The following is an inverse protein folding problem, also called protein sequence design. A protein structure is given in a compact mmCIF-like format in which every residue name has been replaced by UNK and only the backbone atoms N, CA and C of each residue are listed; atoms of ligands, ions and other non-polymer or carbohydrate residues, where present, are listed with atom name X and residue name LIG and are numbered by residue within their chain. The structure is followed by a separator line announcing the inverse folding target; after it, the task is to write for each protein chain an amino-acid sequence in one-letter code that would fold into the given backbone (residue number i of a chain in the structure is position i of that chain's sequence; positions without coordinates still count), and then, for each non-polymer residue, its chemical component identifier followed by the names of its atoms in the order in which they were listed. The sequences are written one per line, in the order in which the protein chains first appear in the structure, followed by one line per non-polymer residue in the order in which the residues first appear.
data_IF_995197125118
#
_entry.id   IF_995197125118
#
_cell.length_a   1.000
_cell.length_b   1.000
_cell.length_c   1.000
_cell.angle_alpha   90.00
_cell.angle_beta   90.00
_cell.angle_gamma   90.00
#
_symmetry.space_group_name_H-M   'P 1'
#
loop_
_entity.id
_entity.type
_entity.pdbx_description
1 polymer ?
#
# COMPACT_ATOMS: atom_id res chain seq x y z
N UNK A 1 -52.08 -7.15 34.33
CA UNK A 1 -51.50 -8.27 33.71
C UNK A 1 -51.15 -8.30 32.34
N UNK A 2 -50.06 -7.22 32.12
CA UNK A 2 -49.62 -7.89 30.77
C UNK A 2 -48.03 -7.59 30.51
N UNK A 3 -47.09 -8.66 30.18
CA UNK A 3 -45.60 -8.00 30.32
C UNK A 3 -45.15 -7.80 29.17
N UNK A 4 -44.83 -6.55 28.74
CA UNK A 4 -43.76 -6.08 27.36
C UNK A 4 -42.68 -7.25 27.11
N UNK A 5 -42.56 -7.92 26.67
CA UNK A 5 -41.13 -8.53 26.11
C UNK A 5 -40.33 -7.66 25.55
N UNK A 6 -38.90 -7.60 25.97
CA UNK A 6 -37.73 -6.91 24.97
C UNK A 6 -37.02 -8.05 24.37
N UNK A 7 -37.40 -7.81 23.17
CA UNK A 7 -36.72 -8.85 22.02
C UNK A 7 -35.36 -7.64 21.72
N UNK A 8 -34.40 -8.71 22.26
CA UNK A 8 -33.06 -8.03 21.74
C UNK A 8 -32.68 -9.00 21.23
N UNK A 9 -32.45 -8.23 20.30
CA UNK A 9 -32.20 -9.06 18.41
C UNK A 9 -30.75 -9.30 18.57
N UNK A 10 -30.32 -10.82 18.67
CA UNK A 10 -28.75 -11.51 18.52
C UNK A 10 -28.92 -11.34 16.83
N UNK A 11 -27.59 -10.87 17.03
CA UNK A 11 -27.24 -11.27 15.04
C UNK A 11 -26.87 -12.43 15.39
N UNK A 12 -27.75 -13.29 13.87
CA UNK A 12 -27.92 -14.81 14.05
C UNK A 12 -26.20 -14.54 12.75
N UNK A 13 -25.34 -15.40 13.89
CA UNK A 13 -24.92 -15.60 13.21
C UNK A 13 -24.78 -16.98 11.86
N UNK A 14 -25.09 -16.66 10.89
CA UNK A 14 -25.37 -17.54 9.67
C UNK A 14 -23.53 -18.11 9.43
N UNK A 15 -23.20 -19.21 9.63
CA UNK A 15 -22.06 -19.80 9.06
C UNK A 15 -22.28 -20.62 8.06
N UNK A 16 -22.39 -19.56 6.99
CA UNK A 16 -22.69 -19.75 5.79
C UNK A 16 -20.93 -20.73 5.52
N UNK A 17 -20.80 -22.08 5.07
CA UNK A 17 -20.14 -23.42 5.04
C UNK A 17 -19.68 -23.34 3.49
N UNK A 18 -19.28 -22.15 3.08
CA UNK A 18 -18.76 -22.22 1.48
C UNK A 18 -17.37 -22.94 2.00
N UNK A 19 -17.24 -23.54 1.02
CA UNK A 19 -15.51 -24.59 0.70
C UNK A 19 -14.41 -23.53 0.92
N UNK A 20 -13.85 -23.66 1.87
CA UNK A 20 -12.46 -22.79 1.93
C UNK A 20 -11.25 -23.13 0.94
N UNK A 21 -11.47 -22.10 0.08
CA UNK A 21 -10.22 -22.32 -0.92
C UNK A 21 -8.70 -22.10 -0.49
N UNK A 22 -8.13 -23.20 0.12
CA UNK A 22 -6.96 -23.54 0.58
C UNK A 22 -5.71 -23.68 -0.73
N UNK A 23 -4.51 -22.98 -0.28
CA UNK A 23 -3.36 -23.34 -1.40
C UNK A 23 -2.95 -24.36 -0.82
N UNK A 24 -2.94 -25.35 -1.82
CA UNK A 24 -2.73 -27.15 -1.06
C UNK A 24 -1.56 -27.03 -1.88
N UNK A 25 -0.26 -27.36 -0.67
CA UNK A 25 1.14 -27.42 -1.01
C UNK A 25 1.35 -29.22 0.17
N UNK A 26 1.78 -29.69 -0.65
CA UNK A 26 2.53 -31.43 -0.52
C UNK A 26 2.19 -32.23 0.69
N UNK A 27 2.03 -31.45 2.00
CA UNK A 27 2.44 -32.35 2.79
C UNK A 27 1.18 -31.34 4.28
N UNK A 28 0.92 -30.42 3.90
CA UNK A 28 0.24 -29.75 5.20
C UNK A 28 -1.23 -28.96 4.90
N UNK A 29 -2.31 -28.62 4.99
CA UNK A 29 -3.12 -27.89 4.93
C UNK A 29 -2.28 -26.52 5.41
N UNK A 30 -1.35 -25.91 5.06
CA UNK A 30 -0.76 -24.00 5.60
C UNK A 30 -2.35 -23.44 5.06
N UNK A 31 -2.15 -22.53 5.66
CA UNK A 31 -3.07 -21.27 5.20
C UNK A 31 -4.86 -21.59 4.52
N UNK A 32 -5.70 -22.33 5.38
CA UNK A 32 -7.07 -22.21 5.76
C UNK A 32 -7.48 -21.09 5.93
N UNK A 33 -6.75 -20.35 6.39
CA UNK A 33 -7.22 -19.23 6.66
C UNK A 33 -7.11 -17.76 5.39
N UNK A 34 -6.13 -18.18 3.98
CA UNK A 34 -6.53 -17.70 3.01
C UNK A 34 -7.50 -17.37 2.14
N UNK A 35 -8.47 -16.34 2.38
CA UNK A 35 -9.68 -16.08 1.56
C UNK A 35 -9.04 -15.80 0.14
N UNK A 36 -8.30 -16.61 -0.62
CA UNK A 36 -8.09 -15.32 -2.00
C UNK A 36 -9.81 -15.17 -2.42
N UNK A 37 -10.78 -15.35 -2.88
CA UNK A 37 -11.87 -14.72 -2.67
C UNK A 37 -12.14 -13.39 -2.63
N UNK A 38 -11.40 -13.18 -1.30
CA UNK A 38 -10.89 -11.66 -0.95
C UNK A 38 -10.26 -10.48 -1.50
N UNK A 39 -9.13 -10.80 -2.65
CA UNK A 39 -8.59 -10.33 -3.59
C UNK A 39 -9.29 -9.88 -5.21
N UNK A 40 -10.68 -10.34 -5.00
CA UNK A 40 -11.35 -9.96 -6.04
C UNK A 40 -12.32 -8.62 -5.41
N UNK A 41 -12.37 -8.18 -4.58
CA UNK A 41 -12.83 -7.02 -4.19
C UNK A 41 -12.22 -5.45 -4.53
N UNK A 42 -12.70 -4.80 -5.03
CA UNK A 42 -11.95 -3.48 -5.68
C UNK A 42 -11.14 -3.05 -4.76
N UNK A 43 -11.61 -3.27 -3.48
CA UNK A 43 -10.62 -2.94 -2.10
C UNK A 43 -9.24 -3.09 -2.39
N UNK A 44 -9.38 -4.70 -2.05
CA UNK A 44 -8.31 -5.12 -1.90
C UNK A 44 -7.29 -4.81 -2.94
N UNK A 45 -7.71 -5.23 -4.64
CA UNK A 45 -7.01 -4.90 -5.45
C UNK A 45 -6.63 -3.13 -5.99
N UNK A 46 -7.19 -2.47 -5.03
CA UNK A 46 -6.35 -1.26 -5.34
C UNK A 46 -5.25 -1.34 -3.98
N UNK A 47 -5.27 -2.06 -3.05
CA UNK A 47 -4.05 -2.30 -1.84
C UNK A 47 -2.97 -2.58 -2.46
N UNK A 48 -3.43 -3.66 -3.27
CA UNK A 48 -2.50 -4.83 -3.80
C UNK A 48 -1.67 -4.26 -5.25
N UNK A 49 -2.32 -3.20 -5.86
CA UNK A 49 -1.55 -2.29 -6.57
C UNK A 49 -0.59 -1.77 -5.77
N UNK A 50 -1.20 -1.17 -5.00
CA UNK A 50 -0.10 0.16 -4.17
C UNK A 50 1.10 -0.69 -3.80
N UNK A 51 0.88 -1.76 -2.90
CA UNK A 51 2.11 -2.49 -2.53
C UNK A 51 3.08 -3.47 -3.31
N UNK A 52 2.44 -3.57 -4.81
CA UNK A 52 3.19 -3.89 -5.68
C UNK A 52 4.04 -2.93 -6.36
N UNK A 53 3.58 -1.72 -7.13
CA UNK A 53 4.03 -0.20 -7.20
C UNK A 53 4.67 0.21 -6.26
N UNK A 54 4.81 -0.27 -4.79
CA UNK A 54 5.72 0.01 -4.05
C UNK A 54 6.75 -0.43 -3.84
N UNK A 55 6.96 -1.79 -3.67
CA UNK A 55 7.26 -2.85 -4.17
C UNK A 55 8.63 -2.62 -5.10
N UNK A 56 8.24 -2.55 -6.46
CA UNK A 56 8.65 -1.91 -7.63
C UNK A 56 9.59 -0.85 -7.55
N UNK A 57 9.21 0.23 -7.20
CA UNK A 57 9.73 1.67 -6.94
C UNK A 57 10.66 1.85 -5.53
N UNK A 58 10.52 0.55 -4.57
CA UNK A 58 11.75 0.48 -3.87
C UNK A 58 13.04 -0.29 -4.19
N UNK A 59 12.42 -1.69 -5.09
CA UNK A 59 13.58 -2.12 -5.95
C UNK A 59 14.83 -1.49 -6.88
N UNK A 60 13.65 -0.60 -7.26
CA UNK A 60 14.49 0.20 -8.46
C UNK A 60 15.39 1.40 -7.42
N UNK A 61 15.38 1.84 -6.73
CA UNK A 61 16.05 2.63 -5.98
C UNK A 61 17.31 1.70 -5.09
N UNK A 62 16.77 0.50 -4.73
CA UNK A 62 17.97 -0.34 -3.93
C UNK A 62 19.00 -0.73 -4.65
N UNK A 63 18.53 -1.17 -6.20
CA UNK A 63 19.18 -1.82 -7.07
C UNK A 63 20.28 -0.57 -7.83
N UNK A 64 19.54 0.51 -8.23
CA UNK A 64 20.04 1.76 -9.14
C UNK A 64 20.45 2.60 -8.06
N UNK A 65 20.34 2.71 -6.88
CA UNK A 65 20.34 4.27 -6.69
C UNK A 65 21.43 4.14 -5.35
N UNK A 66 21.58 2.85 -4.79
CA UNK A 66 22.60 2.59 -3.86
C UNK A 66 23.98 3.31 -3.93
N UNK A 67 24.30 2.89 -5.25
CA UNK A 67 25.71 3.18 -5.61
C UNK A 67 26.11 4.67 -5.83
N UNK A 68 24.87 5.74 -6.08
CA UNK A 68 25.24 6.87 -5.63
C UNK A 68 24.17 8.18 -4.88
N UNK A 69 23.99 6.96 -3.34
CA UNK A 69 23.03 7.68 -2.46
C UNK A 69 23.66 8.67 -1.54
N UNK A 70 25.21 8.37 -1.25
CA UNK A 70 25.94 9.54 -0.95
C UNK A 70 26.27 11.02 -1.83
N UNK A 71 25.74 11.05 -3.32
CA UNK A 71 25.64 11.94 -4.34
C UNK A 71 24.05 12.67 -4.24
N UNK A 72 23.07 12.11 -3.83
CA UNK A 72 21.86 12.62 -3.36
C UNK A 72 21.58 12.91 -2.16
N UNK A 73 22.28 12.35 -1.23
CA UNK A 73 22.11 12.62 0.30
C UNK A 73 20.93 12.39 0.43
N UNK A 74 20.28 13.30 1.24
CA UNK A 74 18.93 13.13 2.65
C UNK A 74 17.91 12.92 1.84
N UNK A 75 17.98 13.32 0.35
CA UNK A 75 16.24 13.31 -0.61
C UNK A 75 16.52 11.65 -0.70
N UNK A 76 17.43 11.03 -1.48
CA UNK A 76 16.98 9.51 -0.98
C UNK A 76 17.15 8.91 0.22
N UNK A 77 17.45 9.04 1.10
CA UNK A 77 16.80 8.14 2.30
C UNK A 77 15.67 8.45 2.88
N UNK A 78 15.57 9.57 2.91
CA UNK A 78 13.84 10.57 2.75
C UNK A 78 12.71 9.81 2.07
N UNK A 79 13.22 9.53 0.28
CA UNK A 79 12.14 8.98 -0.11
C UNK A 79 12.33 7.52 -0.21
N UNK A 80 13.45 6.96 0.29
CA UNK A 80 13.72 5.53 0.71
C UNK A 80 12.72 4.71 1.75
N UNK A 81 12.96 5.71 2.89
CA UNK A 81 12.55 5.61 4.16
C UNK A 81 10.83 5.78 3.74
N UNK A 82 10.36 6.61 3.09
CA UNK A 82 8.63 6.54 2.99
C UNK A 82 8.65 5.63 2.00
N UNK A 83 8.70 5.16 1.08
CA UNK A 83 8.38 4.08 0.42
C UNK A 83 8.81 3.07 1.01
N UNK A 84 9.96 2.65 2.12
CA UNK A 84 9.95 1.47 3.06
C UNK A 84 8.60 1.06 3.79
N UNK A 85 8.52 2.47 4.99
CA UNK A 85 7.13 2.13 5.75
C UNK A 85 6.01 2.42 4.98
N UNK A 86 5.61 3.58 3.86
CA UNK A 86 4.03 2.72 3.14
C UNK A 86 4.07 1.34 2.87
N UNK A 87 5.45 0.74 2.41
CA UNK A 87 5.37 -0.57 1.82
C UNK A 87 4.80 -1.77 2.52
N UNK A 88 5.41 -1.53 3.80
CA UNK A 88 5.20 -2.41 5.34
C UNK A 88 3.85 -2.51 5.84
N UNK A 89 3.45 -0.76 5.97
CA UNK A 89 2.07 -0.61 6.44
C UNK A 89 0.96 -1.03 5.69
N UNK A 90 1.06 -0.78 3.93
CA UNK A 90 0.28 -1.48 3.19
C UNK A 90 -0.11 -3.09 2.84
N UNK A 91 1.45 -3.70 3.30
CA UNK A 91 1.71 -4.86 3.06
C UNK A 91 0.97 -5.79 4.49
N UNK A 92 1.06 -5.09 6.01
CA UNK A 92 0.22 -5.86 7.05
C UNK A 92 -0.96 -5.72 6.91
N UNK A 93 -1.76 -4.39 6.28
CA UNK A 93 -2.91 -4.20 5.79
C UNK A 93 -3.75 -4.94 4.75
N UNK A 94 -3.00 -5.16 3.58
CA UNK A 94 -2.99 -6.50 3.14
C UNK A 94 -3.33 -8.05 3.58
N UNK A 95 -2.23 -8.23 4.36
CA UNK A 95 -2.35 -9.61 5.02
C UNK A 95 -3.08 -9.48 5.81
N UNK A 96 -3.34 -8.58 6.71
CA UNK A 96 -4.85 -8.52 8.01
C UNK A 96 -5.97 -8.72 7.24
N UNK A 97 -5.93 -8.26 5.39
CA UNK A 97 -6.93 -8.55 5.20
C UNK A 97 -7.54 -10.11 4.23
N UNK A 98 -6.49 -10.35 4.19
CA UNK A 98 -6.76 -12.26 3.32
C UNK A 98 -7.10 -12.67 4.70
N UNK A 99 -6.32 -12.83 5.78
CA UNK A 99 -6.02 -13.47 7.24
C UNK A 99 -7.78 -13.64 7.38
N UNK A 100 -8.28 -12.19 8.04
CA UNK A 100 -9.22 -11.91 8.45
C UNK A 100 -10.56 -11.59 7.60
N UNK A 101 -11.88 -12.06 7.46
CA UNK A 101 -13.11 -11.20 6.46
C UNK A 101 -13.82 -10.46 8.16
N UNK A 102 -14.14 -10.77 9.01
CA UNK A 102 -14.35 -10.30 9.88
C UNK A 102 -13.81 -8.65 10.78
N UNK A 103 -12.62 -8.38 10.40
CA UNK A 103 -11.45 -7.65 10.23
C UNK A 103 -11.63 -6.34 9.70
N UNK A 104 -12.21 -6.79 8.07
CA UNK A 104 -12.47 -5.83 7.32
C UNK A 104 -13.65 -4.63 7.41
N UNK A 105 -14.65 -5.34 8.11
CA UNK A 105 -15.32 -4.32 8.62
C UNK A 105 -15.23 -3.09 9.61
N UNK A 106 -14.22 -3.56 10.54
CA UNK A 106 -13.51 -2.61 11.56
C UNK A 106 -12.58 -1.98 11.45
N UNK A 107 -11.37 -2.22 10.38
CA UNK A 107 -10.75 -1.55 9.90
C UNK A 107 -11.17 -0.74 8.63
N UNK A 108 -11.41 -0.79 7.92
CA UNK A 108 -12.31 0.12 6.60
C UNK A 108 -13.05 1.11 7.85
N UNK A 109 -14.00 1.08 9.27
CA UNK A 109 -14.36 1.91 9.82
C UNK A 109 -13.79 2.40 10.64
N UNK A 110 -11.87 1.83 10.25
CA UNK A 110 -11.06 2.98 11.34
C UNK A 110 -10.78 4.18 10.59
N UNK A 111 -10.81 5.46 11.16
CA UNK A 111 -10.37 6.86 10.85
C UNK A 111 -8.55 6.59 10.28
N UNK A 112 -8.01 5.54 10.89
CA UNK A 112 -6.71 4.95 10.57
C UNK A 112 -6.14 4.59 9.23
N UNK A 113 -6.93 4.30 8.25
CA UNK A 113 -6.83 4.00 7.04
C UNK A 113 -7.23 5.53 6.50
N UNK A 114 -8.10 5.76 6.12
CA UNK A 114 -8.04 6.73 5.74
C UNK A 114 -7.06 8.22 6.09
N UNK A 115 -6.66 8.50 7.37
CA UNK A 115 -5.46 9.07 7.53
C UNK A 115 -4.42 8.42 6.94
N UNK A 116 -4.06 7.22 7.26
CA UNK A 116 -2.75 7.07 6.77
C UNK A 116 -2.89 7.06 5.52
N UNK A 117 -3.92 7.07 4.47
CA UNK A 117 -3.98 7.02 3.22
C UNK A 117 -3.37 8.55 2.54
N UNK A 118 -3.91 9.53 3.93
CA UNK A 118 -3.67 10.84 3.11
C UNK A 118 -2.31 11.42 3.54
N UNK A 119 -1.82 10.83 4.78
CA UNK A 119 -0.70 10.68 5.05
C UNK A 119 0.80 10.37 4.14
N UNK A 120 0.64 9.26 4.00
CA UNK A 120 1.73 8.33 2.92
C UNK A 120 1.34 9.26 1.61
N UNK A 121 -0.04 10.03 1.11
CA UNK A 121 -0.13 10.94 -0.02
C UNK A 121 0.99 11.66 0.12
N UNK A 122 0.57 12.30 1.21
CA UNK A 122 1.47 14.11 1.70
C UNK A 122 3.25 13.73 1.45
N UNK A 123 3.27 12.41 2.06
CA UNK A 123 4.89 12.36 2.32
C UNK A 123 5.37 11.96 0.83
N UNK A 124 4.71 10.77 -0.38
CA UNK A 124 5.37 10.79 -1.63
C UNK A 124 5.20 12.06 -2.33
N UNK A 125 4.32 12.35 -2.00
CA UNK A 125 4.48 14.45 -2.83
C UNK A 125 5.72 14.90 -2.27
N UNK A 126 5.95 15.05 -1.20
CA UNK A 126 7.00 16.06 -0.55
C UNK A 126 8.33 15.24 -0.94
N UNK A 127 8.63 13.75 -0.82
CA UNK A 127 9.75 13.12 -1.02
C UNK A 127 10.11 12.69 -2.59
N UNK A 128 9.03 12.37 -2.69
CA UNK A 128 9.34 12.79 -4.51
C UNK A 128 9.54 14.06 -5.24
N UNK A 129 8.49 15.26 -4.80
CA UNK A 129 9.38 16.31 -5.47
C UNK A 129 11.30 16.47 -4.65
N UNK A 130 11.24 16.34 -3.47
CA UNK A 130 12.76 16.53 -3.18
C UNK A 130 13.62 15.53 -4.07
N UNK A 131 13.71 14.29 -4.29
CA UNK A 131 14.37 13.54 -5.00
C UNK A 131 14.21 13.64 -6.44
N UNK A 132 13.43 13.89 -7.42
CA UNK A 132 13.13 14.97 -8.25
C UNK A 132 14.40 16.06 -8.70
N UNK A 133 14.27 17.15 -7.47
CA UNK A 133 15.12 18.08 -7.79
C UNK A 133 16.70 17.56 -7.43
N UNK A 134 16.45 16.50 -6.43
CA UNK A 134 18.29 16.11 -6.65
C UNK A 134 18.90 14.90 -7.66
N UNK A 135 17.86 14.40 -8.65
CA UNK A 135 18.38 13.49 -9.66
C UNK A 135 18.50 15.09 -10.77
N UNK A 136 17.78 16.00 -11.15
CA UNK A 136 17.84 17.00 -11.89
C UNK A 136 19.51 17.47 -11.51
N UNK A 137 19.51 17.67 -9.98
CA UNK A 137 20.87 18.59 -9.93
C UNK A 137 21.91 18.11 -9.99
N UNK A 138 22.35 16.93 -9.21
CA UNK A 138 23.01 15.78 -9.51
C UNK A 138 23.42 14.90 -10.17
N UNK A 139 22.60 13.77 -10.61
CA UNK A 139 22.26 13.04 -11.81
C UNK A 139 22.34 13.04 -12.96
N UNK A 140 21.47 14.35 -13.59
CA UNK A 140 21.46 15.21 -15.00
C UNK A 140 23.31 15.49 -15.46
N UNK A 141 24.21 16.29 -14.57
CA UNK A 141 25.40 16.38 -15.19
C UNK A 141 26.36 14.84 -15.70
N UNK A 142 25.79 14.03 -14.52
CA UNK A 142 26.33 12.59 -14.78
C UNK A 142 26.56 12.08 -15.63
N UNK A 143 24.78 12.15 -16.20
CA UNK A 143 24.33 11.57 -17.40
C UNK A 143 24.77 12.14 -18.64
N UNK A 144 25.44 13.51 -18.90
CA UNK A 144 25.76 14.39 -19.73
C UNK A 144 27.28 13.73 -20.31
N UNK A 145 27.97 13.61 -19.16
CA UNK A 145 29.47 13.30 -19.00
C UNK A 145 29.51 11.97 -19.42
N UNK A 146 28.91 10.95 -18.57
CA UNK A 146 29.12 9.46 -18.93
C UNK A 146 28.38 8.23 -20.16
N UNK A 147 28.67 7.96 -21.07
CA UNK A 147 27.72 7.22 -22.30
C UNK A 147 27.26 6.00 -21.13
N UNK A 148 25.56 5.56 -21.61
CA UNK A 148 25.24 4.50 -20.87
C UNK A 148 25.24 4.82 -19.47
N UNK A 149 24.52 6.15 -19.13
CA UNK A 149 24.53 6.06 -17.61
C UNK A 149 22.54 5.89 -16.91
N UNK A 150 22.55 4.55 -16.97
CA UNK A 150 21.47 3.73 -16.72
C UNK A 150 20.72 4.54 -15.38
N UNK A 151 21.41 4.89 -14.59
CA UNK A 151 21.06 5.21 -12.87
C UNK A 151 20.04 6.67 -13.12
N UNK A 152 20.40 7.64 -13.84
CA UNK A 152 19.41 8.76 -14.38
C UNK A 152 17.63 8.62 -14.85
N UNK A 153 17.80 7.67 -15.60
CA UNK A 153 16.08 7.16 -15.99
C UNK A 153 15.92 6.16 -15.14
N UNK A 154 16.15 5.50 -14.48
CA UNK A 154 15.83 4.46 -13.28
C UNK A 154 15.18 5.36 -11.74
N UNK A 155 16.17 6.66 -11.67
CA UNK A 155 15.36 7.62 -10.21
C UNK A 155 14.76 8.27 -10.99
N UNK A 156 14.49 8.68 -11.65
CA UNK A 156 13.50 9.73 -12.54
C UNK A 156 12.66 8.38 -13.07
N UNK A 157 12.39 7.26 -13.21
CA UNK A 157 11.09 5.98 -13.21
C UNK A 157 10.78 5.98 -11.45
N UNK A 158 12.03 5.89 -10.71
CA UNK A 158 11.52 5.88 -9.16
C UNK A 158 10.42 6.68 -8.26
N UNK A 159 10.94 8.36 -8.80
CA UNK A 159 10.50 9.96 -8.50
C UNK A 159 8.90 9.58 -9.04
N UNK A 160 8.86 9.64 -10.32
CA UNK A 160 7.62 9.14 -10.85
C UNK A 160 6.77 8.22 -10.42
N UNK A 161 6.94 7.47 -9.86
CA UNK A 161 5.89 6.18 -8.76
C UNK A 161 5.93 6.47 -7.95
N UNK A 162 6.72 7.23 -7.19
CA UNK A 162 6.01 7.96 -6.03
C UNK A 162 5.27 8.70 -6.12
N UNK A 163 5.19 9.53 -7.13
CA UNK A 163 4.30 10.54 -7.65
C UNK A 163 2.99 9.94 -7.93
N UNK A 164 2.93 8.37 -8.56
CA UNK A 164 1.96 7.60 -8.40
C UNK A 164 1.16 6.80 -7.27
N UNK A 165 2.37 6.79 -7.05
CA UNK A 165 1.67 6.28 -5.54
C UNK A 165 0.67 6.96 -4.19
N UNK A 166 1.54 8.73 -4.34
CA UNK A 166 0.57 9.39 -3.77
C UNK A 166 -0.48 9.75 -4.29
N UNK A 167 -1.06 9.51 -5.74
CA UNK A 167 -2.16 9.20 -5.96
C UNK A 167 -3.12 8.23 -6.26
N UNK A 168 -2.80 7.05 -5.68
CA UNK A 168 -2.91 5.87 -5.47
C UNK A 168 -3.65 5.77 -3.71
N UNK A 169 -2.53 5.96 -2.72
CA UNK A 169 -2.91 6.46 -1.87
C UNK A 169 -4.09 7.66 -1.35
N UNK A 170 -4.00 8.71 -2.22
CA UNK A 170 -5.17 9.93 -1.95
C UNK A 170 -6.33 9.17 -2.47
N UNK A 171 -6.11 8.64 -3.78
CA UNK A 171 -7.64 8.07 -4.16
C UNK A 171 -8.29 6.56 -3.16
N UNK A 172 -7.68 6.28 -2.91
CA UNK A 172 -7.42 4.82 -2.00
C UNK A 172 -8.30 5.75 -0.25
N UNK A 173 -7.83 7.18 0.22
CA UNK A 173 -8.56 7.93 1.30
C UNK A 173 -9.58 8.59 0.78
N UNK A 174 -9.92 8.90 -0.59
CA UNK A 174 -11.10 9.17 -0.98
C UNK A 174 -12.30 8.16 -0.92
N UNK A 175 -11.91 7.11 -1.24
CA UNK A 175 -13.15 6.04 -1.15
C UNK A 175 -13.34 5.16 0.08
N UNK A 176 -12.63 5.87 0.84
CA UNK A 176 -12.74 5.11 2.25
C UNK A 176 -13.54 6.08 2.72
N UNK A 177 -13.37 7.30 2.51
CA UNK A 177 -14.35 8.28 3.18
C UNK A 177 -15.73 8.70 2.48
N UNK A 178 -15.79 8.29 1.57
CA UNK A 178 -17.23 8.31 1.06
C UNK A 178 -17.65 7.04 1.25
N UNK A 179 -17.29 6.22 1.72
CA UNK A 179 -17.92 4.80 2.20
C UNK A 179 -18.13 5.41 3.96
N UNK A 180 -17.54 5.77 4.65
CA UNK A 180 -17.72 6.16 5.87
C UNK A 180 -19.00 7.53 6.28
N UNK A 181 -19.18 8.12 4.63
CA UNK A 181 -20.36 9.60 5.04
C UNK A 181 -21.43 8.51 4.23
N UNK A 182 -21.58 7.41 3.26
CA UNK A 182 -22.53 6.97 2.63
C UNK A 182 -23.51 6.12 3.71
N UNK A 183 -22.89 5.66 5.10
CA UNK A 183 -23.91 4.83 5.83
C UNK A 183 -24.47 5.75 7.27
#
# INVERSE_FOLDING_TARGET
MSSGKIIVGRPRIVTDVHPRGGVHCCCCTCCTCVNLQVLKTTEAKLKLAQVVVAAVCQSLILNYGMSHAQNMGPAYDSFLTTVSSCLLTSGILLACYIFSERSRGLLRSSLFETLYNVVAACLYISSSSYMSYAVYYFLRPLYIVTPFFQVYPAMTAAYVLGLVLAGLHGYDGYLAQRQFRGT
#
